data_IF_418025483219
#
_entry.id   IF_418025483219
#
_cell.length_a   1.000
_cell.length_b   1.000
_cell.length_c   1.000
_cell.angle_alpha   90.00
_cell.angle_beta   90.00
_cell.angle_gamma   90.00
#
_symmetry.space_group_name_H-M   'P 1'
#
loop_
_entity.id
_entity.type
_entity.pdbx_description
1 polymer ?
#
# COMPACT_ATOMS: atom_id res chain seq x y z
N UNK A 1 20.20 26.16 10.89
CA UNK A 1 19.10 26.81 9.70
C UNK A 1 17.93 27.32 10.28
N UNK A 2 17.43 28.56 9.61
CA UNK A 2 16.35 29.34 10.52
C UNK A 2 14.90 28.57 9.69
N UNK A 3 13.73 28.24 9.84
CA UNK A 3 12.72 28.14 9.79
C UNK A 3 12.10 29.36 9.07
N UNK A 4 11.99 29.35 7.54
CA UNK A 4 11.34 30.41 6.88
C UNK A 4 9.50 30.42 7.00
N UNK A 5 8.89 31.09 7.64
CA UNK A 5 7.58 31.14 7.97
C UNK A 5 6.68 32.30 6.74
N UNK A 6 6.79 31.93 5.97
CA UNK A 6 5.34 33.17 4.94
C UNK A 6 3.69 32.71 5.69
N UNK A 7 3.58 33.95 5.45
CA UNK A 7 2.28 34.37 5.71
C UNK A 7 1.60 34.77 4.71
N UNK A 8 0.46 34.17 4.22
CA UNK A 8 -0.28 35.38 3.07
C UNK A 8 -1.22 35.70 4.09
N UNK A 9 -1.42 36.89 4.02
CA UNK A 9 -2.96 37.79 4.60
C UNK A 9 -3.91 37.49 3.64
N UNK A 10 -4.04 36.97 2.48
CA UNK A 10 -5.21 37.06 1.65
C UNK A 10 -5.43 35.68 1.53
N UNK A 11 -5.02 34.61 2.43
CA UNK A 11 -4.99 33.30 2.12
C UNK A 11 -6.92 32.99 3.99
N UNK A 12 -7.77 32.57 2.79
CA UNK A 12 -8.59 32.20 3.32
C UNK A 12 -8.49 31.00 5.24
N UNK A 13 -7.04 30.49 5.06
CA UNK A 13 -6.80 29.81 6.17
C UNK A 13 -6.34 30.79 7.18
N UNK A 14 -6.79 30.59 8.32
CA UNK A 14 -6.22 31.08 9.35
C UNK A 14 -4.58 31.30 9.79
N UNK A 15 -4.27 32.19 10.08
CA UNK A 15 -2.77 32.89 10.30
C UNK A 15 -2.69 31.85 10.96
N UNK A 16 -2.72 30.95 12.30
CA UNK A 16 -2.23 30.55 13.56
C UNK A 16 -1.96 29.15 12.53
N UNK A 17 -2.71 28.40 11.56
CA UNK A 17 -2.87 27.16 11.12
C UNK A 17 -1.72 27.31 9.87
N UNK A 18 -1.67 28.90 9.45
CA UNK A 18 -0.40 28.65 8.13
C UNK A 18 0.87 28.70 8.83
N UNK A 19 0.98 29.06 10.19
CA UNK A 19 2.27 28.88 10.94
C UNK A 19 2.73 27.42 11.30
N UNK A 20 1.62 26.74 11.60
CA UNK A 20 1.57 25.36 11.72
C UNK A 20 2.10 24.25 10.83
N UNK A 21 1.22 25.25 9.08
CA UNK A 21 2.06 24.26 8.29
C UNK A 21 3.00 24.37 7.78
N UNK A 22 3.72 25.42 7.98
CA UNK A 22 4.93 25.71 7.43
C UNK A 22 5.90 24.69 8.57
N UNK A 23 5.74 24.82 9.84
CA UNK A 23 6.77 23.85 10.37
C UNK A 23 7.02 22.65 9.77
N UNK A 24 5.59 22.67 10.27
CA UNK A 24 5.05 21.00 10.19
C UNK A 24 5.76 20.71 8.75
N UNK A 25 5.32 21.34 7.65
CA UNK A 25 6.48 21.02 6.08
C UNK A 25 8.21 21.36 6.11
N UNK A 26 7.97 22.28 7.12
CA UNK A 26 9.81 21.94 7.21
C UNK A 26 10.31 21.00 7.75
N UNK A 27 9.27 20.31 8.79
CA UNK A 27 9.90 19.10 9.91
C UNK A 27 9.85 17.89 8.87
N UNK A 28 8.44 17.93 8.05
CA UNK A 28 8.25 16.55 6.86
C UNK A 28 9.31 16.81 5.85
N UNK A 29 9.82 17.95 4.96
CA UNK A 29 10.83 18.09 4.32
C UNK A 29 12.16 17.71 5.08
N UNK A 30 12.82 17.09 5.89
CA UNK A 30 13.50 17.22 6.76
C UNK A 30 14.97 18.32 6.75
N UNK A 31 14.08 19.84 6.34
CA UNK A 31 14.89 21.25 6.81
C UNK A 31 15.03 21.65 8.30
N UNK A 32 14.38 20.94 8.85
CA UNK A 32 14.25 20.83 10.28
C UNK A 32 14.41 19.38 11.07
N UNK A 33 15.32 18.87 11.57
CA UNK A 33 15.80 17.78 12.14
C UNK A 33 15.02 17.67 13.46
N UNK A 34 14.62 16.07 13.73
CA UNK A 34 14.28 16.36 15.14
C UNK A 34 15.33 17.26 16.51
N UNK A 35 15.15 17.30 17.68
CA UNK A 35 15.79 18.26 18.36
C UNK A 35 15.88 19.51 18.07
N UNK A 36 16.19 19.91 16.82
CA UNK A 36 16.17 21.33 16.58
C UNK A 36 15.70 22.39 16.90
N UNK A 37 15.93 23.37 17.31
CA UNK A 37 15.48 24.42 18.40
C UNK A 37 14.89 25.78 17.19
N UNK A 38 13.60 25.62 17.43
CA UNK A 38 12.86 26.65 16.39
C UNK A 38 13.02 28.34 17.37
N UNK A 39 12.78 29.19 16.47
CA UNK A 39 12.55 30.42 17.36
C UNK A 39 11.86 29.98 18.33
N UNK A 40 11.79 30.90 19.00
CA UNK A 40 10.89 31.72 19.74
C UNK A 40 9.64 32.43 19.44
N UNK A 41 8.35 32.30 20.54
CA UNK A 41 7.49 32.81 20.00
C UNK A 41 7.17 34.22 19.79
N UNK A 42 8.50 35.27 20.51
CA UNK A 42 8.30 36.72 19.79
C UNK A 42 9.56 37.01 18.54
N UNK A 43 10.18 35.88 18.36
CA UNK A 43 11.18 35.88 17.32
C UNK A 43 10.38 35.73 15.84
N UNK A 44 9.48 34.60 16.04
CA UNK A 44 8.29 34.66 15.37
C UNK A 44 7.46 35.57 14.91
N UNK A 45 6.71 36.26 16.05
CA UNK A 45 5.83 37.31 15.95
C UNK A 45 6.52 38.60 15.23
N UNK A 46 7.72 38.62 15.31
CA UNK A 46 8.68 39.58 14.95
C UNK A 46 9.00 39.71 13.44
N UNK A 47 9.32 38.63 12.97
CA UNK A 47 9.90 37.94 11.82
C UNK A 47 8.15 38.03 10.24
N UNK A 48 7.59 38.08 11.54
CA UNK A 48 5.96 37.75 10.58
C UNK A 48 5.44 38.98 10.53
N UNK A 49 5.81 39.42 11.61
CA UNK A 49 4.14 40.75 11.51
C UNK A 49 3.33 40.69 12.60
N UNK A 50 3.16 39.11 12.90
CA UNK A 50 1.83 38.60 13.78
C UNK A 50 2.14 38.80 15.05
N UNK A 51 0.20 38.72 15.93
CA UNK A 51 0.48 38.83 16.92
C UNK A 51 1.01 37.92 17.82
N UNK A 52 1.91 38.12 19.16
CA UNK A 52 2.28 36.79 20.05
C UNK A 52 1.45 35.77 20.42
N UNK A 53 -0.27 36.46 20.84
CA UNK A 53 -0.80 35.34 20.92
C UNK A 53 -1.48 34.30 19.69
N UNK A 54 -1.16 34.88 18.56
CA UNK A 54 -1.56 34.06 17.36
C UNK A 54 -0.35 32.90 17.45
N UNK A 55 0.67 33.32 17.41
CA UNK A 55 2.04 32.42 17.50
C UNK A 55 1.99 31.74 18.84
N UNK A 56 1.69 32.02 20.17
CA UNK A 56 1.42 31.13 20.68
C UNK A 56 0.23 29.95 21.08
N UNK A 57 -0.79 30.30 20.58
CA UNK A 57 -1.64 29.54 19.92
C UNK A 57 -1.32 28.67 18.80
N UNK A 58 -0.45 28.92 17.96
CA UNK A 58 0.09 27.77 17.04
C UNK A 58 1.30 27.12 17.27
N UNK A 59 1.97 27.23 18.05
CA UNK A 59 3.35 26.65 18.84
C UNK A 59 2.31 25.55 19.89
N UNK A 60 1.57 26.00 20.62
CA UNK A 60 0.78 25.20 22.12
C UNK A 60 -0.30 23.91 21.24
N UNK A 61 -0.60 24.42 19.80
CA UNK A 61 -1.87 23.24 19.01
C UNK A 61 -0.50 22.06 18.70
N UNK A 62 0.68 22.89 17.79
CA UNK A 62 1.90 21.81 17.70
C UNK A 62 2.42 20.95 19.11
N UNK A 63 2.43 21.59 20.18
CA UNK A 63 2.36 20.99 21.40
C UNK A 63 1.79 19.62 22.02
N UNK A 64 0.47 20.05 21.32
CA UNK A 64 -0.62 18.95 21.68
C UNK A 64 -0.81 17.75 20.58
N UNK A 65 -0.08 18.23 19.48
CA UNK A 65 0.10 17.42 18.71
C UNK A 65 1.46 16.70 18.78
N UNK A 66 2.12 16.43 19.53
CA UNK A 66 3.61 16.44 19.96
C UNK A 66 5.27 16.36 18.93
N UNK A 67 4.47 17.70 17.89
CA UNK A 67 5.17 18.30 17.18
C UNK A 67 6.49 18.50 17.73
N UNK A 68 6.37 19.41 18.93
CA UNK A 68 6.81 20.34 19.65
C UNK A 68 7.12 19.96 20.90
N UNK A 69 8.29 20.28 21.34
CA UNK A 69 8.12 19.97 22.84
C UNK A 69 9.10 21.09 23.63
N UNK A 70 8.34 21.45 24.69
CA UNK A 70 9.24 22.94 25.44
C UNK A 70 9.76 22.41 26.67
N UNK A 71 11.29 22.97 26.58
CA UNK A 71 12.08 23.12 27.65
C UNK A 71 12.39 24.06 28.12
N UNK A 72 12.01 24.12 29.56
CA UNK A 72 11.91 25.67 30.47
C UNK A 72 13.39 26.31 30.14
N UNK A 73 13.51 27.36 29.79
CA UNK A 73 14.89 28.29 29.97
C UNK A 73 15.81 27.57 28.53
N UNK A 74 15.23 26.91 27.82
CA UNK A 74 15.82 26.55 26.44
C UNK A 74 15.01 27.24 25.56
N UNK A 75 13.87 27.06 25.43
CA UNK A 75 12.96 27.49 24.44
C UNK A 75 12.18 26.18 23.29
N UNK A 76 12.17 26.00 22.20
CA UNK A 76 10.77 25.00 21.61
C UNK A 76 11.71 24.18 20.91
N UNK A 77 11.72 23.01 20.77
CA UNK A 77 12.37 22.02 19.90
C UNK A 77 11.31 21.01 19.19
N UNK A 78 11.86 20.67 18.05
CA UNK A 78 11.45 19.23 17.30
C UNK A 78 11.53 18.26 18.36
N UNK A 79 10.24 18.06 18.49
CA UNK A 79 10.37 16.56 19.45
C UNK A 79 10.60 15.01 18.94
N UNK A 80 11.67 14.63 19.44
CA UNK A 80 12.14 13.56 18.77
C UNK A 80 11.75 12.21 18.24
N UNK A 81 9.92 12.20 19.32
CA UNK A 81 9.30 11.35 18.87
C UNK A 81 7.98 12.32 17.85
N UNK A 82 7.93 12.92 17.35
CA UNK A 82 6.84 13.49 16.59
C UNK A 82 6.17 12.78 15.04
N UNK A 83 4.86 13.06 15.56
CA UNK A 83 4.38 11.85 14.67
C UNK A 83 3.82 12.08 13.46
N UNK A 84 5.34 13.60 13.19
CA UNK A 84 5.10 14.21 11.35
C UNK A 84 5.87 12.81 10.75
N UNK A 85 6.82 12.31 11.42
CA UNK A 85 7.66 10.87 10.19
C UNK A 85 6.82 9.67 10.99
N UNK A 86 5.66 9.51 11.29
CA UNK A 86 4.98 8.33 11.69
C UNK A 86 4.33 8.30 9.90
N UNK A 87 5.11 7.06 9.26
CA UNK A 87 3.74 6.72 7.80
C UNK A 87 3.21 6.03 8.16
N UNK A 88 1.75 6.33 8.27
CA UNK A 88 0.75 5.64 7.85
C UNK A 88 0.44 4.89 6.80
N UNK A 89 0.39 3.45 6.40
CA UNK A 89 0.35 2.45 5.36
C UNK A 89 -1.18 2.04 5.89
N UNK A 90 -2.17 2.22 4.70
CA UNK A 90 -3.42 1.13 4.43
C UNK A 90 -2.78 0.09 4.16
N UNK A 91 -3.07 -1.24 4.83
CA UNK A 91 -2.55 -2.28 3.92
C UNK A 91 -3.81 -3.45 3.92
N UNK A 92 -4.73 -3.47 2.88
CA UNK A 92 -5.69 -3.79 2.41
C UNK A 92 -5.50 -5.35 1.23
N UNK A 93 -6.24 -6.95 2.43
CA UNK A 93 -5.87 -7.78 1.84
C UNK A 93 -7.57 -8.29 1.01
N UNK A 94 -7.50 -9.08 0.19
CA UNK A 94 -8.84 -9.84 -0.27
C UNK A 94 -9.70 -10.90 0.58
N UNK A 95 -8.85 -12.16 1.48
CA UNK A 95 -8.52 -12.48 2.87
C UNK A 95 -7.26 -12.90 3.01
N UNK A 96 -7.66 -13.75 4.12
CA UNK A 96 -6.74 -14.34 4.74
C UNK A 96 -6.79 -15.73 4.79
N UNK A 97 -5.74 -16.20 4.08
CA UNK A 97 -4.87 -17.57 3.78
C UNK A 97 -3.93 -17.98 4.72
N UNK A 98 -3.43 -18.76 4.74
CA UNK A 98 -2.06 -19.55 4.72
C UNK A 98 -0.84 -18.61 3.92
N UNK A 99 -1.19 -18.39 2.74
CA UNK A 99 0.02 -17.62 2.24
C UNK A 99 -0.21 -15.90 2.42
N UNK A 100 -1.27 -15.60 2.80
CA UNK A 100 -1.36 -13.96 2.74
C UNK A 100 -1.29 -13.58 4.12
N UNK A 101 -0.95 -15.01 5.26
CA UNK A 101 -0.17 -14.74 6.15
C UNK A 101 0.75 -14.70 6.46
N UNK A 102 1.10 -15.44 5.79
CA UNK A 102 3.09 -15.24 5.35
C UNK A 102 3.47 -13.74 4.91
N UNK A 103 2.63 -13.30 3.83
CA UNK A 103 2.70 -12.01 3.45
C UNK A 103 2.51 -10.91 4.06
N UNK A 104 1.84 -11.20 5.10
CA UNK A 104 1.16 -9.90 5.94
C UNK A 104 2.46 -10.22 6.89
N UNK A 105 2.55 -11.47 7.49
CA UNK A 105 3.75 -11.60 8.90
C UNK A 105 5.40 -10.56 8.20
N UNK A 106 5.57 -11.26 7.32
CA UNK A 106 7.01 -10.66 6.21
C UNK A 106 6.77 -8.90 6.06
N UNK A 107 5.75 -8.46 5.71
CA UNK A 107 5.26 -7.36 6.10
C UNK A 107 5.92 -6.30 7.05
N UNK A 108 4.85 -7.03 8.23
CA UNK A 108 5.19 -6.86 9.68
C UNK A 108 6.49 -6.75 10.33
N UNK A 109 7.31 -7.14 9.92
CA UNK A 109 8.95 -7.65 10.54
C UNK A 109 9.42 -7.00 9.71
N UNK A 110 9.26 -6.38 8.39
CA UNK A 110 10.20 -5.51 7.64
C UNK A 110 9.81 -4.07 8.24
N UNK A 111 8.49 -3.61 8.00
CA UNK A 111 8.27 -2.59 8.72
C UNK A 111 8.68 -2.06 10.15
N UNK A 112 9.21 -0.68 10.16
CA UNK A 112 10.13 -0.26 11.19
C UNK A 112 8.68 0.58 12.33
N UNK A 113 9.20 0.68 13.43
CA UNK A 113 8.67 0.96 14.08
C UNK A 113 7.68 2.32 14.34
N UNK A 114 8.24 2.94 13.16
CA UNK A 114 7.27 4.46 12.95
C UNK A 114 6.31 4.41 11.95
N UNK A 115 6.23 3.35 11.65
CA UNK A 115 4.72 3.20 10.66
C UNK A 115 3.95 2.55 11.17
N UNK A 116 2.78 3.43 11.26
CA UNK A 116 1.27 2.95 11.45
C UNK A 116 0.89 2.11 10.47
N UNK A 117 -0.04 1.04 10.78
CA UNK A 117 -0.52 0.18 9.71
C UNK A 117 -2.19 0.19 10.42
N UNK A 118 -3.17 0.42 9.58
CA UNK A 118 -4.51 0.38 9.04
C UNK A 118 -4.24 -1.60 8.28
N UNK A 119 -4.38 -2.71 8.72
CA UNK A 119 -4.76 -3.98 8.28
C UNK A 119 -6.33 -3.74 8.12
N UNK A 120 -6.58 -3.96 6.92
CA UNK A 120 -8.24 -4.44 6.49
C UNK A 120 -7.97 -5.33 5.45
N UNK A 121 -9.17 -6.33 5.85
CA UNK A 121 -9.75 -7.20 5.24
C UNK A 121 -11.17 -7.24 4.60
N UNK A 122 -10.99 -7.44 2.98
CA UNK A 122 -12.25 -7.12 2.56
C UNK A 122 -13.35 -8.23 2.21
N UNK A 123 -12.79 -9.03 2.00
CA UNK A 123 -13.38 -10.63 1.79
C UNK A 123 -13.85 -10.58 0.26
N UNK A 124 -13.03 -10.35 -0.52
CA UNK A 124 -13.43 -10.19 -2.01
C UNK A 124 -14.12 -9.18 -2.21
N UNK A 125 -15.25 -8.37 -0.78
CA UNK A 125 -16.44 -7.98 -1.22
C UNK A 125 -16.37 -6.19 -1.87
N UNK A 126 -16.21 -5.71 -3.60
CA UNK A 126 -16.28 -4.25 -3.80
C UNK A 126 -16.54 -3.15 -3.06
N UNK A 127 -17.84 -3.89 -2.39
CA UNK A 127 -18.62 -2.50 -1.61
C UNK A 127 -18.03 -2.24 -0.02
N UNK A 128 -17.25 -3.15 0.37
CA UNK A 128 -16.42 -3.23 1.66
C UNK A 128 -15.72 -2.49 1.17
N UNK A 129 -14.78 -2.63 0.21
CA UNK A 129 -13.78 -2.27 -0.01
C UNK A 129 -13.67 -0.36 -0.20
N UNK A 130 -14.75 -0.43 -0.93
CA UNK A 130 -15.39 0.83 -1.01
C UNK A 130 -15.03 1.79 0.02
N UNK A 131 -15.99 1.26 0.68
CA UNK A 131 -16.40 1.58 2.13
C UNK A 131 -15.09 2.03 2.84
N UNK A 132 -14.32 0.86 2.85
CA UNK A 132 -12.78 1.29 3.89
C UNK A 132 -12.33 2.61 3.04
N UNK A 133 -12.36 2.80 1.39
CA UNK A 133 -11.41 3.57 0.92
C UNK A 133 -12.31 5.21 1.17
N UNK A 134 -13.61 5.08 1.07
CA UNK A 134 -14.21 6.80 0.81
C UNK A 134 -14.23 7.19 2.64
N UNK A 135 -14.31 6.55 3.19
CA UNK A 135 -14.19 6.82 5.31
C UNK A 135 -12.49 6.73 5.83
N UNK A 136 -11.69 6.22 4.86
CA UNK A 136 -10.49 6.43 5.04
C UNK A 136 -9.66 8.13 5.35
N UNK A 137 -9.10 8.51 6.05
CA UNK A 137 -8.41 9.81 6.01
C UNK A 137 -7.47 10.04 5.26
N UNK A 138 -7.17 11.07 4.49
CA UNK A 138 -6.50 11.70 3.65
C UNK A 138 -4.73 11.70 3.97
N UNK A 139 -4.45 11.00 5.59
CA UNK A 139 -3.35 11.04 5.59
C UNK A 139 -2.24 9.86 5.62
N UNK A 140 -2.90 8.75 4.54
CA UNK A 140 -2.47 7.86 4.41
C UNK A 140 -0.69 8.27 3.07
N UNK A 141 0.28 7.68 3.89
CA UNK A 141 1.54 7.92 2.98
C UNK A 141 1.26 6.87 2.00
N UNK A 142 1.20 5.41 1.99
CA UNK A 142 0.35 4.56 1.14
C UNK A 142 -0.13 3.72 1.00
N UNK A 143 -0.86 3.19 -0.10
CA UNK A 143 -2.05 1.95 -0.13
C UNK A 143 -1.02 0.99 -0.53
N UNK A 144 -1.28 -0.10 0.00
CA UNK A 144 -0.73 -1.79 -0.28
C UNK A 144 -1.95 -2.19 -0.52
N UNK A 145 -2.18 -2.69 -1.67
CA UNK A 145 -3.66 -3.45 -1.71
C UNK A 145 -3.43 -4.62 -2.76
N UNK A 146 -3.84 -5.63 -2.06
CA UNK A 146 -3.86 -7.12 -2.49
C UNK A 146 -5.01 -6.81 -3.77
N UNK A 147 -5.12 -7.29 -4.62
CA UNK A 147 -6.38 -6.74 -5.78
C UNK A 147 -6.64 -8.15 -6.06
N UNK A 148 -7.86 -8.82 -5.40
CA UNK A 148 -8.68 -9.62 -5.97
C UNK A 148 -10.26 -9.69 -5.58
N UNK A 149 -10.90 -9.09 -6.62
CA UNK A 149 -12.46 -8.72 -6.33
C UNK A 149 -13.42 -10.34 -6.33
N UNK A 150 -14.48 -10.51 -6.40
CA UNK A 150 -15.41 -11.61 -6.26
C UNK A 150 -15.84 -11.29 -7.56
N UNK A 151 -17.04 -10.18 -8.09
CA UNK A 151 -17.30 -9.67 -9.11
C UNK A 151 -17.71 -8.36 -9.21
N UNK A 152 -17.85 -7.66 -10.06
CA UNK A 152 -18.34 -6.11 -10.21
C UNK A 152 -17.14 -5.17 -9.97
N UNK A 153 -15.62 -5.53 -10.13
CA UNK A 153 -14.65 -4.59 -9.32
C UNK A 153 -14.50 -3.54 -10.34
N UNK A 154 -15.55 -3.11 -11.13
CA UNK A 154 -15.29 -1.52 -11.79
C UNK A 154 -15.55 -0.61 -11.28
N UNK A 155 -16.67 -0.60 -9.74
CA UNK A 155 -16.32 0.35 -8.77
C UNK A 155 -15.51 0.83 -8.46
N UNK A 156 -14.94 -0.49 -7.33
CA UNK A 156 -13.57 -0.52 -7.26
C UNK A 156 -12.16 -0.17 -7.65
N UNK A 157 -12.33 -0.13 -9.24
CA UNK A 157 -11.22 0.27 -9.80
C UNK A 157 -11.17 1.56 -10.24
N UNK A 158 -12.56 1.93 -10.26
CA UNK A 158 -12.65 3.64 -10.86
C UNK A 158 -11.84 4.55 -8.56
N UNK A 159 -12.35 3.60 -7.85
CA UNK A 159 -12.03 4.58 -6.93
C UNK A 159 -10.48 4.39 -6.55
N UNK A 160 -9.79 3.51 -6.72
CA UNK A 160 -8.37 3.04 -6.75
C UNK A 160 -7.53 4.10 -8.04
N UNK A 161 -8.51 4.46 -9.05
CA UNK A 161 -7.89 5.11 -10.21
C UNK A 161 -8.07 6.87 -9.51
N UNK A 162 -8.93 7.07 -8.46
CA UNK A 162 -8.38 8.51 -7.96
C UNK A 162 -7.40 8.37 -6.82
N UNK A 163 -6.65 7.46 -6.57
CA UNK A 163 -5.49 7.45 -5.92
C UNK A 163 -4.47 7.79 -6.12
N UNK A 164 -3.49 9.00 -5.53
CA UNK A 164 -2.20 9.30 -6.08
C UNK A 164 -1.40 8.29 -6.16
N UNK A 165 -0.91 8.01 -7.82
CA UNK A 165 -0.42 6.59 -7.79
C UNK A 165 1.21 6.18 -7.40
N UNK A 166 1.68 7.74 -6.99
CA UNK A 166 3.21 7.40 -6.56
C UNK A 166 2.87 7.02 -4.71
N UNK A 167 1.65 6.79 -4.03
CA UNK A 167 1.49 6.04 -3.24
C UNK A 167 0.74 4.63 -3.13
N UNK A 168 0.67 4.65 -4.32
CA UNK A 168 -0.37 3.40 -4.49
C UNK A 168 -0.05 1.97 -4.98
N UNK A 169 0.84 1.00 -4.22
CA UNK A 169 1.44 -0.04 -4.15
C UNK A 169 -0.03 -1.41 -4.04
N UNK A 170 0.07 -2.22 -5.75
CA UNK A 170 -0.71 -3.35 -5.67
C UNK A 170 0.56 -4.30 -5.70
N UNK A 171 -0.04 -4.88 -5.04
CA UNK A 171 0.36 -6.74 -4.48
C UNK A 171 -0.57 -8.28 -5.13
N UNK A 172 0.35 -8.73 -5.21
CA UNK A 172 -0.26 -10.31 -5.50
C UNK A 172 -0.48 -10.80 -6.96
N UNK A 173 -1.30 -9.29 -7.72
CA UNK A 173 -1.77 -9.69 -9.22
C UNK A 173 -2.50 -8.66 -9.48
N UNK A 174 -1.84 -8.05 -10.41
CA UNK A 174 -2.17 -6.79 -11.78
C UNK A 174 -3.91 -7.17 -11.37
N UNK A 175 -4.24 -5.57 -11.36
CA UNK A 175 -5.31 -5.18 -11.31
C UNK A 175 -5.76 -4.42 -12.84
N UNK A 176 -6.12 -4.99 -13.78
CA UNK A 176 -6.73 -4.73 -15.05
C UNK A 176 -7.54 -3.50 -14.91
N UNK A 177 -7.35 -2.35 -15.67
CA UNK A 177 -7.72 -0.87 -16.06
C UNK A 177 -7.75 0.02 -14.41
N UNK A 178 -6.50 -0.35 -13.87
CA UNK A 178 -5.46 0.60 -13.24
C UNK A 178 -4.48 1.34 -14.16
N UNK A 179 -5.17 2.90 -13.85
CA UNK A 179 -4.59 4.22 -15.23
C UNK A 179 -3.17 4.61 -14.10
N UNK A 180 -2.19 5.13 -14.98
CA UNK A 180 -1.23 5.68 -14.63
C UNK A 180 0.45 4.84 -13.84
N UNK A 181 1.21 5.67 -13.65
CA UNK A 181 2.39 4.67 -13.14
C UNK A 181 2.34 4.46 -11.53
N UNK A 182 1.99 3.48 -11.31
CA UNK A 182 2.09 2.83 -9.81
C UNK A 182 3.23 1.45 -9.27
N UNK A 183 3.63 1.36 -7.87
CA UNK A 183 4.58 0.67 -7.96
C UNK A 183 3.39 -0.48 -8.01
N UNK A 184 4.05 -2.02 -8.03
CA UNK A 184 3.62 -3.11 -8.47
C UNK A 184 4.70 -4.61 -8.08
N UNK A 185 4.07 -5.19 -6.91
CA UNK A 185 4.75 -6.61 -6.94
C UNK A 185 3.82 -7.98 -7.48
N UNK A 186 3.76 -8.10 -8.67
CA UNK A 186 3.15 -9.34 -8.82
C UNK A 186 3.41 -10.59 -9.26
N UNK A 187 2.83 -11.46 -8.73
CA UNK A 187 2.86 -13.17 -8.96
C UNK A 187 3.34 -13.18 -9.92
N UNK A 188 4.05 -13.72 -11.12
CA UNK A 188 4.12 -14.01 -12.31
C UNK A 188 3.68 -15.50 -12.52
N UNK A 189 2.39 -16.00 -12.45
CA UNK A 189 2.08 -17.45 -12.42
C UNK A 189 2.35 -18.69 -13.68
N UNK A 190 2.57 -17.80 -14.65
CA UNK A 190 2.93 -18.39 -16.02
C UNK A 190 4.44 -18.84 -15.91
N UNK A 191 5.35 -18.04 -15.16
CA UNK A 191 6.91 -18.85 -15.05
C UNK A 191 6.67 -19.34 -14.26
N UNK A 192 6.38 -19.39 -12.98
CA UNK A 192 5.93 -19.62 -12.04
C UNK A 192 5.89 -21.06 -11.95
N UNK A 193 4.96 -21.51 -13.01
CA UNK A 193 4.54 -22.63 -12.98
C UNK A 193 5.13 -23.69 -13.98
N UNK A 194 5.43 -23.11 -15.25
CA UNK A 194 6.64 -23.55 -16.24
C UNK A 194 7.58 -23.74 -15.75
N UNK A 195 8.39 -23.29 -14.80
CA UNK A 195 9.51 -23.46 -14.44
C UNK A 195 9.35 -24.44 -13.11
N UNK A 196 8.67 -24.64 -12.33
CA UNK A 196 8.30 -26.13 -11.27
C UNK A 196 8.30 -26.66 -12.58
N UNK A 197 7.32 -27.05 -13.49
CA UNK A 197 6.82 -28.56 -14.31
C UNK A 197 8.13 -28.54 -15.22
N UNK A 198 9.04 -27.61 -15.20
CA UNK A 198 10.72 -28.03 -15.69
C UNK A 198 11.38 -28.81 -15.08
N UNK A 199 11.48 -28.44 -14.04
CA UNK A 199 12.07 -29.09 -12.51
C UNK A 199 11.65 -30.56 -12.60
N UNK A 200 9.74 -30.64 -13.19
CA UNK A 200 9.39 -31.75 -12.77
C UNK A 200 9.88 -32.75 -14.19
N UNK A 201 10.38 -32.29 -15.44
CA UNK A 201 10.20 -32.87 -16.56
C UNK A 201 10.59 -34.25 -16.65
N UNK A 202 11.76 -34.81 -16.23
CA UNK A 202 12.44 -36.05 -15.94
C UNK A 202 11.46 -37.09 -15.29
N UNK A 203 10.15 -36.81 -14.65
CA UNK A 203 8.70 -37.57 -14.50
C UNK A 203 7.98 -37.20 -15.11
N UNK A 204 7.85 -36.05 -15.58
CA UNK A 204 6.04 -35.51 -16.61
C UNK A 204 6.56 -36.39 -17.97
N UNK A 205 7.38 -36.17 -18.62
CA UNK A 205 7.05 -36.97 -19.92
C UNK A 205 7.61 -38.19 -19.59
N UNK A 206 7.34 -38.72 -18.85
CA UNK A 206 6.94 -40.13 -19.09
C UNK A 206 5.62 -40.36 -19.43
N UNK A 207 4.43 -39.42 -19.89
CA UNK A 207 2.78 -38.96 -19.88
C UNK A 207 2.81 -38.68 -21.18
N UNK A 208 1.62 -38.88 -21.79
CA UNK A 208 1.32 -38.61 -22.95
C UNK A 208 0.74 -37.42 -22.59
N UNK A 209 -0.31 -36.66 -22.05
CA UNK A 209 -0.88 -35.75 -22.01
C UNK A 209 -0.37 -34.89 -20.46
N UNK A 210 -1.17 -34.01 -20.34
CA UNK A 210 -1.30 -33.20 -18.90
C UNK A 210 -2.37 -32.53 -18.51
N UNK A 211 -3.13 -33.06 -18.02
CA UNK A 211 -4.50 -32.26 -17.18
C UNK A 211 -4.50 -31.51 -16.32
N UNK A 212 -5.26 -30.60 -16.38
CA UNK A 212 -5.32 -29.94 -15.15
C UNK A 212 -6.85 -29.43 -14.67
N UNK A 213 -7.34 -29.67 -13.45
CA UNK A 213 -8.44 -29.03 -13.03
C UNK A 213 -8.06 -27.79 -12.40
N UNK A 214 -9.25 -26.89 -13.09
CA UNK A 214 -9.65 -25.77 -13.39
C UNK A 214 -10.65 -25.27 -13.45
N UNK A 215 -11.17 -24.85 -12.15
CA UNK A 215 -12.77 -24.96 -11.85
C UNK A 215 -12.98 -23.45 -12.62
N UNK A 216 -14.11 -23.16 -12.88
CA UNK A 216 -14.83 -21.77 -13.14
C UNK A 216 -14.06 -20.46 -12.13
N UNK A 217 -14.72 -21.36 -10.74
CA UNK A 217 -14.47 -20.20 -9.76
C UNK A 217 -13.39 -21.00 -8.52
N UNK A 218 -12.34 -20.60 -9.85
CA UNK A 218 -10.85 -20.54 -8.98
C UNK A 218 -9.94 -19.72 -8.09
N UNK A 219 -9.53 -19.67 -7.06
CA UNK A 219 -8.45 -18.79 -6.82
C UNK A 219 -7.65 -17.87 -7.82
N UNK A 220 -6.97 -19.05 -8.66
CA UNK A 220 -5.86 -18.52 -9.74
C UNK A 220 -6.02 -18.17 -10.28
N UNK A 221 -5.39 -16.85 -11.20
CA UNK A 221 -5.76 -16.62 -12.22
C UNK A 221 -5.34 -17.51 -13.56
N UNK A 222 -5.89 -17.06 -14.54
CA UNK A 222 -5.94 -18.06 -15.91
C UNK A 222 -4.48 -18.06 -16.14
N UNK A 223 -3.62 -16.92 -16.27
CA UNK A 223 -2.34 -16.89 -17.08
C UNK A 223 -1.37 -18.33 -16.35
N UNK A 224 -2.25 -18.71 -15.19
CA UNK A 224 -1.68 -20.17 -14.70
C UNK A 224 -1.57 -21.10 -15.60
N UNK A 225 -2.52 -21.39 -16.35
CA UNK A 225 -2.85 -22.30 -17.48
C UNK A 225 -1.89 -21.75 -18.67
N UNK A 226 -1.06 -20.80 -19.21
CA UNK A 226 -0.59 -20.80 -19.93
C UNK A 226 1.03 -20.88 -18.79
N UNK A 227 1.13 -20.96 -18.26
CA UNK A 227 2.76 -21.54 -17.90
C UNK A 227 2.90 -23.30 -18.08
N UNK A 228 1.17 -23.83 -17.94
CA UNK A 228 1.67 -25.59 -18.27
C UNK A 228 1.11 -25.34 -19.45
N UNK A 229 0.31 -25.15 -20.40
CA UNK A 229 0.53 -25.35 -22.01
C UNK A 229 1.63 -24.46 -22.54
N UNK A 230 2.70 -23.94 -21.71
CA UNK A 230 3.83 -23.78 -22.61
C UNK A 230 4.42 -24.57 -22.26
N UNK A 231 4.72 -25.11 -21.25
CA UNK A 231 6.08 -26.93 -21.07
C UNK A 231 4.80 -27.39 -21.43
N UNK A 232 3.55 -27.58 -22.05
CA UNK A 232 3.23 -29.02 -22.52
C UNK A 232 3.65 -28.95 -23.77
N UNK A 233 3.67 -28.01 -24.75
CA UNK A 233 4.07 -27.76 -25.94
C UNK A 233 5.62 -27.59 -26.11
N UNK A 234 6.45 -27.48 -25.20
CA UNK A 234 8.06 -27.75 -24.82
C UNK A 234 8.27 -28.74 -24.98
N UNK A 235 7.30 -30.02 -24.54
CA UNK A 235 7.72 -31.46 -23.88
C UNK A 235 6.81 -32.47 -24.79
N UNK A 236 5.92 -31.74 -26.10
CA UNK A 236 5.24 -32.27 -26.73
C UNK A 236 4.20 -33.23 -26.15
N UNK A 237 3.76 -32.77 -25.08
CA UNK A 237 2.34 -33.20 -24.56
C UNK A 237 1.04 -32.56 -24.71
N UNK A 238 -0.16 -33.78 -24.87
CA UNK A 238 -1.08 -33.09 -24.94
C UNK A 238 -1.94 -32.00 -23.75
N UNK A 239 -2.19 -31.27 -23.58
CA UNK A 239 -2.51 -30.04 -22.58
C UNK A 239 -4.54 -30.17 -22.56
N UNK A 240 -5.34 -30.52 -21.22
CA UNK A 240 -6.15 -30.56 -21.28
C UNK A 240 -6.57 -30.14 -20.14
N UNK A 241 -7.67 -28.81 -19.76
CA UNK A 241 -8.27 -28.29 -18.80
C UNK A 241 -9.80 -28.88 -18.70
N UNK A 242 -10.07 -29.61 -17.02
CA UNK A 242 -11.16 -30.19 -16.76
C UNK A 242 -11.56 -28.83 -15.68
N UNK A 243 -12.85 -28.45 -16.19
CA UNK A 243 -13.93 -27.68 -15.18
C UNK A 243 -14.07 -28.34 -13.98
N UNK A 244 -14.20 -29.52 -14.69
CA UNK A 244 -15.92 -30.65 -13.55
C UNK A 244 -14.71 -32.01 -13.06
N UNK A 245 -13.77 -32.61 -12.31
CA UNK A 245 -13.07 -33.48 -11.79
C UNK A 245 -14.18 -34.90 -11.65
N UNK A 246 -15.40 -34.86 -11.56
CA UNK A 246 -16.31 -35.58 -11.38
C UNK A 246 -17.21 -36.03 -12.21
N UNK A 247 -16.99 -35.65 -13.90
CA UNK A 247 -17.35 -35.87 -14.89
C UNK A 247 -15.85 -36.31 -15.72
N UNK A 248 -14.78 -36.50 -15.57
CA UNK A 248 -14.32 -36.71 -16.54
C UNK A 248 -13.33 -38.20 -15.86
N UNK A 249 -13.06 -38.58 -16.77
CA UNK A 249 -12.67 -40.39 -17.00
C UNK A 249 -11.48 -40.20 -17.22
N UNK A 250 -10.30 -40.48 -16.35
CA UNK A 250 -8.88 -40.59 -16.45
C UNK A 250 -8.45 -41.66 -17.31
N UNK A 251 -7.46 -41.30 -18.41
CA UNK A 251 -7.28 -41.79 -19.60
C UNK A 251 -5.45 -42.91 -19.00
N UNK A 252 -5.50 -43.86 -19.48
CA UNK A 252 -4.18 -44.29 -19.86
C UNK A 252 -3.11 -43.38 -20.32
N UNK A 253 -1.39 -43.08 -19.35
CA UNK A 253 -1.01 -42.35 -20.24
C UNK A 253 -1.28 -41.38 -19.59
N UNK A 254 -2.11 -40.65 -18.70
CA UNK A 254 -2.22 -38.78 -18.69
C UNK A 254 -2.13 -39.00 -16.96
N UNK A 255 -1.42 -37.51 -16.71
CA UNK A 255 -0.60 -36.69 -15.24
C UNK A 255 -2.04 -35.89 -14.93
N UNK A 256 -1.89 -35.92 -13.86
CA UNK A 256 -3.16 -34.47 -13.11
C UNK A 256 -2.07 -33.49 -12.31
#
# INVERSE_FOLDING_TARGET
>A
MSVVIEIDEHSPKPIYVQIQDCIIHAVRDELIGSNAQLPSINEVAEMTNVARKTVEKSYNELKRKNILVSVPGKGFFVSEDNDLDRKKVMLMFDIMNSQNNLIHRAFMQTINDHTLIDFLVYHKDPDTFIDYLIHAPDEYSHYVIMGHFSEHEQNAIRLINRLPKHKLVVIDRDLAGIQGAYSSIIQNFEDILYHALKDLSGTLTKYNQINVVFPEFTYYPKTTLDGISKFAEEFQLEFNVIENIKTYVPKSGSVF
#
